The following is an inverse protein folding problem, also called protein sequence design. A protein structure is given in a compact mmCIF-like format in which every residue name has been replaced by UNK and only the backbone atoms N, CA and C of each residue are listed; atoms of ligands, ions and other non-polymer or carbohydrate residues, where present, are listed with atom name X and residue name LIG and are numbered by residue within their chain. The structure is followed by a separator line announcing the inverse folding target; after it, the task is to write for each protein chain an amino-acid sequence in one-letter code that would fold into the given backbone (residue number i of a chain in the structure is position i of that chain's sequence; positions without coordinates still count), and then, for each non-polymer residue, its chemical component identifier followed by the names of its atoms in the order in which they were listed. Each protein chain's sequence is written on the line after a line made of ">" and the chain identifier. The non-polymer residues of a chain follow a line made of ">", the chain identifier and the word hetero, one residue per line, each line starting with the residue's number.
data_IF_733409112202
#
_entry.id   IF_733409112202
#
_cell.length_a   1.000
_cell.length_b   1.000
_cell.length_c   1.000
_cell.angle_alpha   90.00
_cell.angle_beta   90.00
_cell.angle_gamma   90.00
#
_symmetry.space_group_name_H-M   'P 1'
#
loop_
_entity.id
_entity.type
_entity.pdbx_description
1 polymer ?
#
# COMPACT_ATOMS: atom_id res chain seq x y z
N UNK A 1 16.39 -8.51 8.18
CA UNK A 1 15.97 -8.41 6.65
C UNK A 1 15.40 -7.13 6.22
N UNK A 2 15.55 -6.50 4.73
CA UNK A 2 14.79 -5.13 4.47
C UNK A 2 13.98 -5.71 3.57
N UNK A 3 12.61 -5.18 3.47
CA UNK A 3 11.45 -5.17 2.66
C UNK A 3 10.96 -3.88 1.88
N UNK A 4 10.94 -4.20 0.65
CA UNK A 4 10.28 -3.40 0.38
C UNK A 4 8.72 -2.91 0.41
N UNK A 5 7.83 -2.49 1.12
CA UNK A 5 6.11 -2.41 0.86
C UNK A 5 5.57 -1.16 0.91
N UNK A 6 4.48 -1.31 0.04
CA UNK A 6 3.27 -0.53 0.12
C UNK A 6 2.19 0.23 0.72
N UNK A 7 2.21 1.14 1.25
CA UNK A 7 0.83 0.65 2.00
C UNK A 7 -0.08 2.23 1.44
N UNK A 8 -1.29 1.25 1.01
CA UNK A 8 -2.27 2.53 0.26
C UNK A 8 -3.20 3.10 2.00
N UNK A 9 -3.43 4.15 1.29
CA UNK A 9 -4.26 4.58 2.51
C UNK A 9 -3.98 4.74 4.16
N UNK A 10 -2.53 5.01 3.82
CA UNK A 10 -2.22 4.86 5.42
C UNK A 10 -2.42 6.10 6.44
N UNK A 11 -3.87 6.83 6.88
CA UNK A 11 -3.69 7.69 7.15
C UNK A 11 -4.58 7.40 7.79
N UNK A 12 -5.25 6.25 8.72
CA UNK A 12 -6.02 5.88 9.59
C UNK A 12 -5.58 5.73 10.57
N UNK A 13 -5.90 5.11 11.67
CA UNK A 13 -5.38 4.92 13.58
C UNK A 13 -4.71 3.70 12.98
N UNK A 14 -5.12 2.54 12.10
CA UNK A 14 -4.61 1.27 12.58
C UNK A 14 -3.86 1.44 11.36
N UNK A 15 -4.12 2.21 10.34
CA UNK A 15 -2.41 2.22 9.41
C UNK A 15 -1.59 3.01 9.87
N UNK A 16 -1.55 4.30 11.09
CA UNK A 16 -0.72 4.92 10.75
C UNK A 16 0.05 3.80 11.38
N UNK A 17 -0.45 3.05 13.12
CA UNK A 17 0.57 2.46 13.80
C UNK A 17 1.35 1.04 13.25
N UNK A 18 0.50 0.75 11.97
CA UNK A 18 1.63 0.11 11.10
C UNK A 18 1.98 0.16 10.19
N UNK A 19 2.17 1.55 9.96
CA UNK A 19 3.51 2.23 9.56
C UNK A 19 4.31 2.65 10.03
N UNK A 20 4.51 3.11 11.41
CA UNK A 20 5.44 3.39 12.43
C UNK A 20 5.88 1.98 12.88
N UNK A 21 5.31 1.12 12.80
CA UNK A 21 6.15 -0.21 13.41
C UNK A 21 6.80 -0.61 12.48
N UNK A 22 6.29 -0.61 10.58
CA UNK A 22 6.89 -0.98 10.01
C UNK A 22 8.47 -0.36 9.61
N UNK A 23 8.02 0.74 9.92
CA UNK A 23 9.32 1.84 9.91
C UNK A 23 10.51 1.73 10.48
N UNK A 24 9.72 1.30 12.33
CA UNK A 24 10.61 1.51 13.10
C UNK A 24 11.81 0.26 13.08
N UNK A 25 11.57 -0.49 11.90
CA UNK A 25 12.09 -2.52 11.76
C UNK A 25 13.14 -2.50 10.32
N UNK A 26 13.17 -0.87 10.66
CA UNK A 26 13.93 -0.58 8.71
C UNK A 26 13.85 -0.91 7.54
N UNK A 27 12.27 -1.04 7.38
CA UNK A 27 12.00 -1.54 5.93
C UNK A 27 11.63 -0.22 5.41
N UNK A 28 11.69 -0.19 3.71
CA UNK A 28 11.51 0.69 3.23
C UNK A 28 10.41 1.21 2.69
N UNK A 29 9.26 1.74 2.82
CA UNK A 29 8.25 2.25 2.82
C UNK A 29 7.57 2.84 1.78
N UNK A 30 6.47 2.85 1.28
CA UNK A 30 6.17 3.69 0.10
C UNK A 30 4.84 3.44 0.90
N UNK A 31 4.07 5.26 0.44
CA UNK A 31 3.00 5.46 1.24
C UNK A 31 2.30 5.92 -0.17
N UNK A 32 0.83 5.32 -1.13
CA UNK A 32 0.16 5.73 -1.51
C UNK A 32 -1.20 6.77 -0.77
N UNK A 33 -1.03 7.92 -1.51
CA UNK A 33 -2.51 8.15 -0.67
C UNK A 33 -2.88 9.81 -1.88
N UNK A 34 -3.75 10.19 -1.30
CA UNK A 34 -4.40 11.65 -2.43
C UNK A 34 -3.44 13.07 -1.99
N UNK A 35 -3.00 13.12 -0.89
CA UNK A 35 -2.21 13.67 -0.23
C UNK A 35 -3.20 14.53 0.42
N UNK A 36 -3.73 14.60 0.52
CA UNK A 36 -5.07 15.39 1.09
C UNK A 36 -4.64 15.85 2.49
N UNK A 37 -4.02 14.85 3.58
CA UNK A 37 -4.08 14.81 4.90
C UNK A 37 -2.42 15.21 4.63
N UNK A 38 -2.18 16.33 5.26
CA UNK A 38 -0.38 16.74 5.58
C UNK A 38 -0.03 16.22 7.30
N UNK A 39 -0.19 14.60 7.38
CA UNK A 39 0.19 14.01 8.01
C UNK A 39 2.01 13.74 8.24
N UNK A 40 2.53 14.46 8.99
CA UNK A 40 4.21 14.08 8.79
C UNK A 40 4.74 12.99 9.29
N UNK A 41 4.76 11.60 8.32
CA UNK A 41 4.98 10.48 8.23
C UNK A 41 6.33 10.51 8.98
N UNK A 42 7.07 9.16 9.48
CA UNK A 42 8.56 8.52 9.34
C UNK A 42 9.29 8.95 8.12
N UNK A 43 10.59 9.59 9.02
CA UNK A 43 11.39 10.05 7.38
C UNK A 43 11.49 9.19 6.39
N UNK A 44 11.71 7.57 7.01
CA UNK A 44 11.84 6.66 6.11
C UNK A 44 10.67 6.41 5.10
N UNK A 45 9.26 6.96 5.45
CA UNK A 45 8.28 6.78 4.37
C UNK A 45 7.71 7.46 3.10
N UNK A 46 8.42 7.23 1.98
CA UNK A 46 8.43 7.82 0.73
C UNK A 46 6.91 7.58 0.12
N UNK A 47 6.50 9.36 -0.04
CA UNK A 47 5.09 9.40 -0.67
C UNK A 47 4.64 9.33 -1.90
N UNK A 48 3.85 8.31 -2.46
CA UNK A 48 3.32 8.48 -3.80
C UNK A 48 1.95 9.36 -3.77
N UNK A 49 1.77 10.62 -4.20
CA UNK A 49 0.49 10.95 -3.78
C UNK A 49 0.37 11.28 -5.42
N UNK A 50 -1.40 10.37 -5.31
CA UNK A 50 -1.79 9.72 -6.71
C UNK A 50 -3.65 9.12 -6.02
N UNK A 51 -4.43 9.12 -6.97
CA UNK A 51 -5.35 8.87 -6.43
C UNK A 51 -5.60 7.28 -7.09
N UNK A 52 -5.87 6.58 -6.01
CA UNK A 52 -5.89 4.78 -6.34
C UNK A 52 -6.63 4.34 -7.77
N UNK A 53 -7.47 4.86 -7.79
CA UNK A 53 -8.56 5.28 -8.87
C UNK A 53 -8.20 5.42 -10.43
N UNK A 54 -7.36 6.44 -10.09
CA UNK A 54 -6.47 7.24 -11.73
C UNK A 54 -5.30 5.86 -12.05
N UNK A 55 -5.53 4.68 -12.55
CA UNK A 55 -4.81 3.71 -13.02
C UNK A 55 -4.17 4.34 -13.63
N UNK A 56 -3.61 5.02 -14.47
CA UNK A 56 -2.80 5.58 -15.42
C UNK A 56 -1.28 6.18 -14.29
N UNK A 57 -1.72 6.68 -13.39
CA UNK A 57 -0.90 7.18 -12.65
C UNK A 57 -0.20 6.54 -11.54
N UNK A 58 -1.25 5.82 -11.31
CA UNK A 58 -0.61 4.13 -10.18
C UNK A 58 0.54 3.80 -10.33
N UNK A 59 -0.20 3.39 -12.11
CA UNK A 59 0.92 2.45 -12.71
C UNK A 59 2.36 3.28 -13.16
N UNK A 60 1.97 4.46 -13.53
CA UNK A 60 3.65 5.01 -13.56
C UNK A 60 4.06 5.48 -12.71
N UNK A 61 3.69 5.85 -11.19
CA UNK A 61 4.34 5.82 -10.39
C UNK A 61 5.16 4.79 -9.57
N UNK A 62 4.47 3.51 -10.02
CA UNK A 62 5.25 2.28 -9.51
C UNK A 62 6.26 1.59 -10.38
N UNK A 63 6.46 2.56 -11.48
CA UNK A 63 7.14 1.77 -12.70
C UNK A 63 8.61 1.38 -12.36
N UNK A 64 9.15 0.61 -12.97
CA UNK A 64 10.49 0.43 -12.06
C UNK A 64 10.75 0.14 -10.65
N UNK A 65 9.01 -0.42 -9.86
CA UNK A 65 9.17 -0.56 -8.16
C UNK A 65 9.16 -1.83 -8.45
N UNK A 66 9.74 -2.30 -7.25
CA UNK A 66 9.06 -4.13 -6.83
C UNK A 66 8.54 -3.99 -5.49
N UNK A 67 7.47 -4.44 -5.00
CA UNK A 67 7.28 -4.62 -3.27
C UNK A 67 7.60 -6.00 -2.72
N UNK A 68 8.06 -5.93 -1.80
CA UNK A 68 7.85 -7.52 -1.47
C UNK A 68 6.00 -8.25 -0.64
N UNK A 69 5.76 -6.76 -0.23
CA UNK A 69 4.21 -6.68 0.02
C UNK A 69 3.02 -5.41 -0.18
N UNK A 70 1.91 -5.40 -0.62
CA UNK A 70 1.01 -4.44 -1.09
C UNK A 70 -0.26 -4.38 -0.03
N UNK A 71 -0.22 -3.59 1.00
CA UNK A 71 -1.23 -3.73 2.25
C UNK A 71 -2.11 -2.58 1.86
N UNK A 72 -3.47 -2.57 1.96
CA UNK A 72 -3.77 -1.91 1.04
C UNK A 72 -5.33 -1.54 1.95
N UNK A 73 -5.50 -0.52 2.67
CA UNK A 73 -6.43 0.17 3.71
C UNK A 73 -7.26 0.71 3.59
N UNK A 74 -7.91 0.35 2.52
CA UNK A 74 -8.56 1.44 1.98
C UNK A 74 -10.13 0.78 1.31
N UNK A 75 -10.32 -0.73 1.41
CA UNK A 75 -11.02 -2.07 0.46
C UNK A 75 -11.74 -1.61 1.30
N UNK A 76 -13.38 -1.68 0.35
CA UNK A 76 -14.37 -1.72 0.89
C UNK A 76 -15.08 -2.46 -0.17
N UNK A 77 -15.04 -2.99 -1.21
CA UNK A 77 -15.72 -3.83 -2.27
C UNK A 77 -14.78 -4.51 -2.51
N UNK A 78 -15.57 -6.44 -3.26
CA UNK A 78 -14.65 -6.92 -3.76
C UNK A 78 -14.31 -6.63 -5.36
N UNK A 79 -14.63 -5.32 -5.76
CA UNK A 79 -14.27 -4.72 -7.22
C UNK A 79 -12.50 -4.10 -7.16
N UNK A 80 -12.45 -3.55 -5.54
CA UNK A 80 -11.78 -2.91 -5.70
C UNK A 80 -10.03 -4.02 -5.13
N UNK A 81 -10.58 -4.78 -4.72
CA UNK A 81 -9.36 -5.95 -4.50
C UNK A 81 -8.92 -6.22 -6.07
N UNK A 82 -10.20 -7.15 -7.03
CA UNK A 82 -9.25 -7.23 -8.25
C UNK A 82 -9.01 -5.96 -8.96
N UNK A 83 -9.08 -4.60 -8.79
CA UNK A 83 -8.53 -3.43 -8.71
C UNK A 83 -7.04 -3.34 -8.95
N UNK A 84 -6.93 -3.60 -7.65
CA UNK A 84 -5.36 -3.35 -7.10
C UNK A 84 -4.55 -4.72 -7.16
N UNK A 85 -4.96 -6.18 -7.96
CA UNK A 85 -4.67 -6.81 -8.30
C UNK A 85 -3.74 -6.61 -9.65
N UNK A 86 -4.67 -6.20 -10.16
CA UNK A 86 -4.64 -5.93 -11.76
C UNK A 86 -3.30 -4.96 -11.61
N UNK A 87 -3.79 -3.78 -10.47
CA UNK A 87 -1.96 -3.14 -10.76
C UNK A 87 -0.87 -3.72 -10.45
N UNK A 88 -1.43 -3.97 -9.26
CA UNK A 88 0.63 -4.97 -8.55
C UNK A 88 0.72 -5.91 -9.13
N UNK A 89 0.09 -6.93 -9.61
CA UNK A 89 -0.02 -8.26 -9.86
C UNK A 89 1.78 -8.78 -10.46
N UNK A 90 2.59 -7.63 -11.49
CA UNK A 90 3.78 -7.86 -11.56
C UNK A 90 4.49 -7.05 -10.92
N UNK A 91 4.12 -6.38 -9.58
CA UNK A 91 5.37 -5.25 -9.08
C UNK A 91 5.37 -5.77 -7.41
N UNK A 92 4.41 -7.13 -7.31
CA UNK A 92 4.71 -7.37 -5.46
C UNK A 92 4.24 -9.01 -5.71
N UNK A 93 4.68 -9.19 -4.57
CA UNK A 93 4.86 -10.74 -4.30
C UNK A 93 3.63 -10.95 -3.90
N UNK A 94 2.73 -10.45 -2.73
CA UNK A 94 1.80 -10.65 -1.91
C UNK A 94 0.78 -9.26 -1.17
N UNK A 95 -0.40 -9.48 -1.56
CA UNK A 95 -1.09 -8.49 -1.11
C UNK A 95 -1.63 -8.82 -0.05
N UNK A 96 -2.07 -7.67 0.88
CA UNK A 96 -3.37 -7.58 2.32
C UNK A 96 -3.88 -6.71 2.16
N UNK A 97 -5.06 -7.31 2.25
CA UNK A 97 -6.04 -6.41 2.39
C UNK A 97 -6.56 -6.48 3.67
N UNK A 98 -6.59 -5.18 4.05
CA UNK A 98 -7.42 -4.71 5.52
C UNK A 98 -8.83 -3.66 5.12
N UNK A 99 -10.28 -4.15 5.79
CA UNK A 99 -11.16 -3.97 5.78
C UNK A 99 -11.45 -3.10 7.01
N UNK A 100 -12.65 -2.33 7.27
CA UNK A 100 -13.01 -1.90 8.52
C UNK A 100 -13.61 -3.17 9.86
N UNK A 101 -13.99 -4.28 9.11
CA UNK A 101 -14.62 -5.19 9.55
C UNK A 101 -13.35 -6.84 9.52
N UNK A 102 -12.32 -7.02 8.74
CA UNK A 102 -11.66 -8.16 8.35
C UNK A 102 -10.61 -7.85 7.66
N UNK A 103 -9.59 -8.60 7.91
CA UNK A 103 -8.03 -8.86 6.85
C UNK A 103 -8.48 -9.78 6.10
N UNK A 104 -8.08 -9.82 5.02
CA UNK A 104 -7.64 -10.74 4.01
C UNK A 104 -7.01 -10.93 3.17
N UNK A 105 -6.08 -11.99 3.33
CA UNK A 105 -4.86 -12.54 2.88
C UNK A 105 -4.45 -13.17 1.41
N UNK A 106 -3.80 -12.56 0.72
CA UNK A 106 -3.88 -13.51 -0.84
C UNK A 106 -2.84 -13.38 -1.48
N UNK A 107 -1.87 -14.54 -1.02
CA UNK A 107 -0.69 -14.92 -2.03
C UNK A 107 -1.05 -14.56 -3.81
N UNK A 108 -0.37 -14.05 -4.34
CA UNK A 108 -0.46 -13.97 -5.81
C UNK A 108 -0.43 -15.53 -6.54
N UNK A 109 0.61 -16.59 -5.70
CA UNK A 109 1.55 -17.62 -6.49
C UNK A 109 0.38 -18.65 -6.04
N UNK A 110 -1.15 -18.29 -5.01
CA UNK A 110 -2.10 -19.32 -5.35
C UNK A 110 -2.93 -19.23 -6.51
#
# INVERSE_FOLDING_TARGET
>A
MRLNLLIIGGTGIISSAVTELLAAQNHSLYMLNRGLHSRSFHKAVIPLVCDINDEKNVKELIRGLFFDCVIDFTIQLPSEIRRDYEYFQDSTRQFIFISSSSVYRRPLSC
#
